data_IF_872357107466
#
_entry.id   IF_872357107466
#
_cell.length_a   1.000
_cell.length_b   1.000
_cell.length_c   1.000
_cell.angle_alpha   90.00
_cell.angle_beta   90.00
_cell.angle_gamma   90.00
#
_symmetry.space_group_name_H-M   'P 1'
#
loop_
_entity.id
_entity.type
_entity.pdbx_description
1 polymer ?
#
# COMPACT_ATOMS: atom_id res chain seq x y z
N UNK A 1 3.48 5.35 -6.21
CA UNK A 1 2.20 4.84 -5.43
C UNK A 1 3.06 5.40 -4.07
N UNK A 2 2.01 5.62 -3.15
CA UNK A 2 2.55 6.54 -2.01
C UNK A 2 1.81 5.41 -0.60
N UNK A 3 2.65 5.06 0.58
CA UNK A 3 2.47 4.88 1.62
C UNK A 3 2.32 5.70 2.50
N UNK A 4 1.53 5.73 3.52
CA UNK A 4 0.71 6.60 4.21
C UNK A 4 1.02 5.82 5.74
N UNK A 5 2.38 6.65 6.41
CA UNK A 5 2.53 6.47 7.91
C UNK A 5 2.58 7.18 8.53
N UNK A 6 0.81 7.75 8.75
CA UNK A 6 0.49 8.56 9.87
C UNK A 6 -0.21 6.99 10.43
N UNK A 7 0.05 6.38 11.28
CA UNK A 7 -0.40 5.43 11.74
C UNK A 7 0.46 4.73 13.67
N UNK A 8 1.04 5.83 13.81
CA UNK A 8 2.12 5.52 14.97
C UNK A 8 1.30 5.06 15.97
N UNK A 9 0.15 5.94 16.32
CA UNK A 9 -1.01 5.49 17.53
C UNK A 9 -1.23 4.42 17.89
N UNK A 10 -1.50 3.54 16.41
CA UNK A 10 -2.14 2.05 16.54
C UNK A 10 -1.13 1.33 16.32
N UNK A 11 0.16 1.47 15.87
CA UNK A 11 1.52 0.48 16.39
C UNK A 11 2.56 0.37 17.79
N UNK A 12 2.28 -0.63 18.10
CA UNK A 12 3.44 -1.17 19.52
C UNK A 12 5.08 -1.14 18.08
N UNK A 13 6.12 -0.86 19.15
CA UNK A 13 7.26 -0.70 18.60
C UNK A 13 7.71 -2.27 17.48
N UNK A 14 6.87 -3.50 17.88
CA UNK A 14 6.65 -4.59 16.89
C UNK A 14 6.25 -4.80 15.63
N UNK A 15 5.32 -3.64 15.94
CA UNK A 15 4.70 -3.75 14.44
C UNK A 15 5.27 -2.71 13.64
N UNK A 16 5.69 -1.59 14.35
CA UNK A 16 6.56 -0.86 13.53
C UNK A 16 7.80 -1.55 12.75
N UNK A 17 8.75 -2.54 13.14
CA UNK A 17 9.66 -3.47 12.84
C UNK A 17 9.00 -4.05 11.68
N UNK A 18 7.98 -5.27 11.61
CA UNK A 18 7.07 -5.47 10.65
C UNK A 18 6.98 -4.72 9.59
N UNK A 19 6.32 -3.06 9.91
CA UNK A 19 6.18 -2.50 8.72
C UNK A 19 7.18 -1.90 7.97
N UNK A 20 8.22 -1.68 8.72
CA UNK A 20 10.08 -1.55 8.22
C UNK A 20 10.24 -2.48 7.08
N UNK A 21 10.24 -3.64 7.37
CA UNK A 21 10.45 -5.29 6.98
C UNK A 21 9.28 -5.14 5.77
N UNK A 22 8.21 -4.68 5.65
CA UNK A 22 7.26 -4.30 4.69
C UNK A 22 7.65 -3.34 3.33
N UNK A 23 8.07 -2.18 4.36
CA UNK A 23 8.97 -1.14 3.43
C UNK A 23 10.38 -1.69 2.24
N UNK A 24 10.56 -2.58 3.06
CA UNK A 24 12.15 -3.00 2.37
C UNK A 24 11.37 -4.14 1.55
N UNK A 25 10.79 -4.46 1.66
CA UNK A 25 9.83 -5.27 0.09
C UNK A 25 9.43 -4.73 -0.42
N UNK A 26 8.52 -3.76 -0.45
CA UNK A 26 8.24 -2.70 -1.39
C UNK A 26 9.19 -2.43 -2.67
N UNK A 27 10.57 -1.89 -1.77
CA UNK A 27 11.80 -1.70 -2.48
C UNK A 27 12.16 -2.20 -3.07
N UNK A 28 12.49 -3.45 -2.75
CA UNK A 28 13.23 -4.16 -3.63
C UNK A 28 12.20 -5.08 -4.74
N UNK A 29 11.29 -5.32 -4.84
CA UNK A 29 9.96 -5.46 -5.42
C UNK A 29 10.26 -4.76 -6.64
N UNK A 30 10.39 -3.31 -6.38
CA UNK A 30 10.86 -2.21 -7.67
C UNK A 30 11.23 -1.95 -8.11
N UNK A 31 12.87 -1.82 -7.23
CA UNK A 31 14.22 -1.62 -7.88
C UNK A 31 14.40 -2.00 -9.07
N UNK A 32 14.05 -3.47 -9.44
CA UNK A 32 14.90 -4.31 -10.95
C UNK A 32 13.52 -4.07 -11.80
N UNK A 33 12.62 -3.54 -11.81
CA UNK A 33 11.29 -3.46 -12.52
C UNK A 33 12.33 -2.91 -13.77
N UNK A 34 11.21 -2.75 -15.39
CA UNK A 34 11.39 -2.69 -16.37
C UNK A 34 10.99 -0.89 -15.85
N UNK A 35 9.82 -1.11 -15.51
CA UNK A 35 8.96 0.18 -15.11
C UNK A 35 9.28 0.38 -13.92
N UNK A 36 10.17 1.10 -13.08
CA UNK A 36 9.92 1.15 -11.46
C UNK A 36 9.25 2.32 -11.55
N UNK A 37 8.38 1.92 -10.38
CA UNK A 37 7.51 3.38 -9.45
C UNK A 37 7.90 3.99 -8.61
N UNK A 38 7.66 5.48 -8.80
CA UNK A 38 7.82 6.03 -7.50
C UNK A 38 7.58 6.00 -6.20
N UNK A 39 8.36 5.97 -5.24
CA UNK A 39 7.66 5.40 -4.14
C UNK A 39 7.96 6.55 -3.24
N UNK A 40 6.66 6.60 -2.31
CA UNK A 40 6.56 7.76 -1.30
C UNK A 40 6.19 7.14 -0.07
N UNK A 41 6.68 7.62 0.83
CA UNK A 41 6.76 7.57 2.15
C UNK A 41 6.48 8.69 2.93
N UNK A 42 4.96 9.31 3.20
CA UNK A 42 4.35 10.06 3.80
C UNK A 42 4.76 9.94 5.15
N UNK A 43 4.10 11.09 5.92
CA UNK A 43 4.14 11.41 7.87
C UNK A 43 5.46 10.63 8.13
N UNK A 44 6.30 11.00 7.50
CA UNK A 44 7.75 10.40 8.45
C UNK A 44 8.55 11.28 8.56
N UNK A 45 8.55 11.67 10.33
CA UNK A 45 8.91 12.15 11.35
C UNK A 45 9.50 11.93 12.32
N UNK A 46 10.51 12.57 13.11
CA UNK A 46 11.51 11.79 14.42
C UNK A 46 11.42 10.33 14.46
N UNK A 47 10.44 9.73 15.46
CA UNK A 47 10.65 8.58 15.60
C UNK A 47 10.66 7.79 14.31
N UNK A 48 9.97 7.85 13.60
CA UNK A 48 9.12 6.91 12.22
C UNK A 48 10.06 6.24 11.86
N UNK A 49 11.38 8.10 11.33
CA UNK A 49 12.10 8.37 11.06
C UNK A 49 13.19 7.15 10.75
N UNK A 50 13.59 7.07 12.07
CA UNK A 50 14.13 6.17 13.12
C UNK A 50 14.43 4.68 12.18
N UNK A 51 13.10 3.88 12.60
CA UNK A 51 12.55 2.99 12.23
C UNK A 51 12.89 2.74 10.50
N UNK A 52 12.10 3.76 9.60
CA UNK A 52 12.31 3.60 8.54
C UNK A 52 13.59 3.91 7.89
N UNK A 53 14.70 4.77 8.09
CA UNK A 53 15.84 5.38 7.82
C UNK A 53 16.95 3.73 7.76
N UNK A 54 16.95 2.98 8.20
CA UNK A 54 17.45 2.04 8.34
C UNK A 54 17.09 0.84 6.75
N UNK A 55 16.31 1.07 5.93
CA UNK A 55 15.48 0.77 4.98
C UNK A 55 15.77 1.47 3.65
N UNK A 56 15.77 2.43 3.75
CA UNK A 56 15.41 3.29 2.47
C UNK A 56 16.36 4.93 2.45
N UNK A 57 17.29 5.01 3.35
CA UNK A 57 17.16 6.74 3.09
C UNK A 57 18.35 6.87 1.64
N UNK A 58 18.48 6.24 1.34
CA UNK A 58 19.30 6.55 -0.44
C UNK A 58 19.30 5.88 -1.39
N UNK A 59 17.99 4.94 -1.35
CA UNK A 59 17.46 4.11 -2.32
C UNK A 59 17.18 5.16 -3.60
N UNK A 60 17.47 4.85 -4.91
CA UNK A 60 16.55 5.64 -6.07
C UNK A 60 15.59 5.43 -6.05
N UNK A 61 14.54 6.51 -6.45
CA UNK A 61 13.04 5.96 -6.38
C UNK A 61 12.30 5.98 -4.84
N UNK A 62 12.87 6.20 -3.71
CA UNK A 62 12.14 6.34 -2.57
C UNK A 62 12.39 7.64 -2.69
N UNK A 63 11.07 8.49 -2.05
CA UNK A 63 10.92 9.51 -1.40
C UNK A 63 10.45 9.66 -0.27
N UNK A 64 10.66 10.37 1.11
CA UNK A 64 10.29 10.84 1.94
C UNK A 64 9.96 11.47 2.67
N UNK A 65 8.84 12.01 2.98
CA UNK A 65 8.56 13.61 3.40
C UNK A 65 7.90 13.71 4.47
N UNK A 66 7.79 14.38 5.79
CA UNK A 66 7.13 14.20 6.79
C UNK A 66 5.75 15.36 6.42
N UNK A 67 5.27 15.74 5.75
CA UNK A 67 4.08 16.21 5.28
C UNK A 67 2.90 14.79 4.98
N UNK A 68 2.04 15.13 5.48
CA UNK A 68 0.88 13.94 5.51
C UNK A 68 0.73 13.56 3.42
N UNK A 69 0.23 12.76 3.07
CA UNK A 69 -0.35 12.50 1.59
C UNK A 69 -1.11 13.68 1.10
N UNK A 70 -2.43 13.97 1.59
CA UNK A 70 -3.07 15.37 0.85
C UNK A 70 -2.48 16.41 1.26
N UNK A 71 -1.37 16.92 1.94
CA UNK A 71 -0.77 18.16 1.90
C UNK A 71 0.18 17.86 0.51
N UNK A 72 0.86 16.92 0.10
CA UNK A 72 1.91 16.43 -0.74
C UNK A 72 1.14 16.76 -2.37
N UNK A 73 0.06 15.89 -2.21
CA UNK A 73 -0.82 15.26 -3.81
C UNK A 73 -1.92 16.51 -3.50
N UNK A 74 -2.99 16.58 -4.90
CA UNK A 74 -3.70 17.07 -5.16
C UNK A 74 -4.99 16.06 -4.79
N UNK A 75 -6.04 16.39 -3.94
CA UNK A 75 -7.14 15.38 -3.63
C UNK A 75 -7.88 14.83 -5.17
N UNK A 76 -7.51 15.46 -6.15
CA UNK A 76 -8.21 14.41 -7.07
C UNK A 76 -7.90 13.64 -7.94
N UNK A 77 -6.43 13.63 -7.28
CA UNK A 77 -5.01 12.61 -8.21
C UNK A 77 -5.12 11.87 -7.03
N UNK A 78 -5.89 11.65 -5.83
CA UNK A 78 -5.09 10.71 -5.05
C UNK A 78 -6.40 9.38 -4.89
N UNK A 79 -5.85 8.56 -4.41
CA UNK A 79 -6.96 7.12 -4.63
C UNK A 79 -6.43 6.37 -3.32
N UNK A 80 -7.22 6.25 -2.32
CA UNK A 80 -7.19 5.43 -1.12
C UNK A 80 -7.30 4.15 -1.19
N UNK A 81 -6.52 3.13 -1.02
CA UNK A 81 -7.41 1.49 -1.31
C UNK A 81 -7.06 1.63 -0.17
N UNK A 82 -8.68 0.52 0.27
CA UNK A 82 -8.63 -0.30 1.51
C UNK A 82 -9.21 -1.27 0.78
N UNK A 83 -9.38 -2.38 1.66
CA UNK A 83 -10.28 -3.50 1.59
C UNK A 83 -12.00 -3.41 2.22
N UNK A 84 -12.23 -2.05 2.62
CA UNK A 84 -13.43 -1.97 3.15
C UNK A 84 -14.27 -1.05 2.38
N UNK A 85 -13.75 -0.76 1.21
CA UNK A 85 -14.00 0.05 0.04
C UNK A 85 -15.74 -0.10 -0.62
N UNK A 86 -16.57 0.06 -1.18
CA UNK A 86 -17.61 -0.81 -1.80
C UNK A 86 -17.14 -0.40 -3.55
N UNK A 87 -16.11 0.45 -3.67
CA UNK A 87 -15.89 0.66 -5.27
C UNK A 87 -14.63 0.04 -5.69
N UNK A 88 -14.84 -1.04 -6.36
CA UNK A 88 -13.92 -1.63 -7.11
C UNK A 88 -13.01 -0.99 -8.29
N UNK A 89 -11.35 -1.65 -8.15
CA UNK A 89 -10.45 -0.64 -8.87
C UNK A 89 -10.30 -1.63 -10.11
N UNK A 90 -10.97 -1.11 -11.27
CA UNK A 90 -10.80 -2.34 -12.44
C UNK A 90 -9.14 -1.79 -13.22
N UNK A 91 -8.30 -0.71 -13.09
CA UNK A 91 -7.67 -0.37 -13.77
C UNK A 91 -6.79 0.40 -12.78
N UNK A 92 -5.06 1.20 -12.99
CA UNK A 92 -4.40 1.61 -12.86
C UNK A 92 -4.19 2.70 -13.59
N UNK A 93 -4.67 3.93 -13.52
CA UNK A 93 -4.17 5.24 -13.82
C UNK A 93 -3.24 5.78 -13.84
N UNK A 94 -2.26 5.85 -14.41
CA UNK A 94 -0.82 6.64 -14.39
C UNK A 94 -0.88 7.92 -13.65
N UNK A 95 -1.69 8.59 -13.78
CA UNK A 95 -1.51 9.99 -13.60
C UNK A 95 -1.87 10.19 -11.87
N UNK A 96 -2.36 9.46 -11.50
CA UNK A 96 -3.16 9.28 -10.30
C UNK A 96 -2.04 8.47 -8.89
N UNK A 97 -2.22 8.82 -7.56
CA UNK A 97 -1.57 8.75 -6.80
C UNK A 97 -2.07 7.72 -5.81
N UNK A 98 -1.93 6.09 -6.08
CA UNK A 98 -2.24 5.20 -5.17
C UNK A 98 -1.80 5.19 -3.66
N UNK A 99 -2.85 5.61 -2.39
CA UNK A 99 -2.35 5.03 -1.15
C UNK A 99 -2.33 4.00 -0.57
N UNK A 100 -1.67 3.72 0.07
CA UNK A 100 -1.41 2.14 1.15
C UNK A 100 -1.47 3.07 2.42
N UNK A 101 -1.91 2.34 3.25
CA UNK A 101 -1.82 2.84 4.97
C UNK A 101 -0.86 1.66 5.03
N UNK A 102 -0.16 2.02 5.23
CA UNK A 102 1.46 1.80 6.02
C UNK A 102 1.00 1.24 7.56
N UNK A 103 -0.30 0.39 7.95
CA UNK A 103 -1.02 0.00 9.28
C UNK A 103 -0.52 -1.28 8.97
N UNK A 104 0.33 -2.51 10.32
CA UNK A 104 0.03 -3.37 10.71
C UNK A 104 -0.16 -3.93 12.08
N UNK A 105 -1.76 -4.11 11.32
CA UNK A 105 -2.96 -4.10 13.03
C UNK A 105 -3.33 -5.58 12.75
N UNK A 106 -2.90 -6.78 11.95
CA UNK A 106 -3.65 -7.79 12.09
C UNK A 106 -5.31 -7.36 11.78
N UNK A 107 -5.66 -6.48 10.90
CA UNK A 107 -7.40 -6.52 10.69
C UNK A 107 -8.11 -5.63 11.80
N UNK A 108 -7.37 -5.29 13.16
CA UNK A 108 -8.15 -4.91 14.79
C UNK A 108 -8.85 -3.57 14.40
N UNK A 109 -8.63 -3.15 12.80
CA UNK A 109 -9.36 -1.90 12.97
C UNK A 109 -10.00 -1.48 11.35
N UNK A 110 -11.46 -2.40 11.49
CA UNK A 110 -12.20 -2.56 10.24
C UNK A 110 -12.46 -1.16 10.10
N UNK A 111 -12.27 -0.53 8.81
CA UNK A 111 -12.80 0.45 7.95
C UNK A 111 -11.95 1.99 8.54
N UNK A 112 -10.96 1.73 8.89
CA UNK A 112 -9.81 2.92 9.52
C UNK A 112 -9.80 3.82 8.00
N UNK A 113 -8.96 3.02 7.38
CA UNK A 113 -8.79 3.98 5.99
C UNK A 113 -9.74 4.46 5.28
N UNK A 114 -11.19 3.19 4.86
CA UNK A 114 -11.94 3.97 4.40
C UNK A 114 -12.30 4.92 5.00
N UNK A 115 -12.62 5.47 6.53
CA UNK A 115 -13.06 6.63 7.10
C UNK A 115 -12.40 7.83 7.07
N UNK A 116 -10.88 7.56 7.06
CA UNK A 116 -9.82 8.82 6.43
C UNK A 116 -10.13 9.32 5.22
N UNK A 117 -10.18 8.46 4.55
CA UNK A 117 -10.52 8.49 3.01
C UNK A 117 -11.69 9.37 2.83
N UNK A 118 -12.91 9.12 3.52
CA UNK A 118 -14.65 9.94 3.24
C UNK A 118 -14.16 11.07 4.02
N UNK A 119 -13.24 11.79 5.78
CA UNK A 119 -13.18 12.30 6.00
C UNK A 119 -12.33 13.38 5.40
N UNK A 120 -11.50 12.93 4.19
CA UNK A 120 -10.89 13.71 3.62
C UNK A 120 -11.64 14.14 1.99
N UNK A 121 -12.61 13.76 1.96
CA UNK A 121 -12.76 13.78 0.48
C UNK A 121 -12.41 13.41 -0.61
N UNK A 122 -10.90 12.20 -0.81
CA UNK A 122 -10.02 11.68 -1.36
C UNK A 122 -11.21 10.37 -1.84
N UNK A 123 -10.84 10.40 -2.93
CA UNK A 123 -11.39 8.63 -3.85
C UNK A 123 -10.97 7.87 -3.30
N UNK A 124 -11.70 6.36 -3.20
CA UNK A 124 -11.14 5.37 -2.54
C UNK A 124 -11.82 4.10 -3.36
N UNK A 125 -10.80 3.11 -2.88
CA UNK A 125 -10.95 1.50 -3.81
C UNK A 125 -10.79 0.74 -3.14
N UNK A 126 -11.22 -0.42 -3.44
CA UNK A 126 -10.48 -2.28 -2.93
C UNK A 126 -10.03 -2.67 -4.20
N UNK A 127 -8.99 -3.48 -4.37
CA UNK A 127 -8.46 -4.01 -5.04
C UNK A 127 -9.41 -5.48 -5.43
N UNK A 128 -9.62 -6.01 -6.95
CA UNK A 128 -10.52 -6.63 -7.60
C UNK A 128 -10.19 -8.24 -7.17
N UNK A 129 -9.90 -8.05 -6.02
CA UNK A 129 -9.68 -9.99 -5.49
C UNK A 129 -10.74 -11.33 -5.62
N UNK A 130 -12.14 -10.38 -5.07
CA UNK A 130 -12.97 -11.58 -5.24
C UNK A 130 -13.06 -11.60 -6.77
N UNK A 131 -13.12 -11.14 -7.19
CA UNK A 131 -13.36 -11.05 -8.55
C UNK A 131 -12.42 -12.03 -9.34
N UNK A 132 -11.67 -12.76 -9.47
CA UNK A 132 -10.14 -13.48 -9.56
C UNK A 132 -9.90 -14.54 -8.73
N UNK A 133 -10.20 -14.32 -7.53
CA UNK A 133 -9.35 -15.54 -6.65
C UNK A 133 -10.34 -15.76 -5.67
N UNK A 134 -11.18 -16.92 -5.65
CA UNK A 134 -11.44 -17.68 -4.21
C UNK A 134 -10.66 -17.93 -3.24
N UNK A 135 -10.70 -17.12 -2.11
CA UNK A 135 -9.80 -17.26 -0.99
C UNK A 135 -10.46 -17.89 0.66
N UNK A 136 -9.42 -19.06 0.87
CA UNK A 136 -10.07 -19.65 1.82
C UNK A 136 -9.82 -18.45 3.25
N UNK A 137 -9.35 -17.21 3.12
CA UNK A 137 -9.28 -16.53 4.23
C UNK A 137 -9.35 -14.96 3.80
N UNK A 138 -9.64 -14.27 5.12
CA UNK A 138 -9.96 -13.29 4.72
C UNK A 138 -9.06 -12.02 3.70
N UNK A 139 -9.53 -11.24 3.25
CA UNK A 139 -9.37 -10.17 1.99
C UNK A 139 -8.28 -9.35 2.41
N UNK A 140 -7.41 -9.66 3.49
CA UNK A 140 -6.58 -8.18 4.17
C UNK A 140 -5.22 -9.21 3.66
N UNK A 141 -4.72 -8.21 3.07
CA UNK A 141 -2.88 -7.88 2.13
C UNK A 141 -2.36 -6.84 3.53
N UNK A 142 -1.18 -7.65 3.42
CA UNK A 142 0.24 -6.70 3.94
C UNK A 142 0.26 -5.65 3.00
N UNK A 143 0.72 -4.24 3.92
CA UNK A 143 1.26 -3.12 3.12
C UNK A 143 2.24 -3.44 1.92
N UNK A 144 3.04 -4.68 1.96
CA UNK A 144 4.28 -5.53 0.67
C UNK A 144 3.23 -5.91 -0.47
N UNK A 145 2.17 -6.86 0.26
CA UNK A 145 1.29 -7.74 -0.42
C UNK A 145 0.63 -6.76 -1.90
N UNK A 146 -0.09 -5.65 -0.72
CA UNK A 146 -0.44 -5.00 -2.00
C UNK A 146 0.04 -3.74 -2.90
N UNK A 147 1.45 -3.33 -2.40
CA UNK A 147 2.68 -2.74 -3.34
C UNK A 147 2.74 -3.63 -4.35
N UNK A 148 3.35 -4.92 -4.11
CA UNK A 148 3.62 -5.90 -5.29
C UNK A 148 2.33 -6.24 -6.19
N UNK A 149 1.73 -6.11 -5.62
CA UNK A 149 0.18 -6.34 -6.80
C UNK A 149 0.15 -5.40 -7.81
N UNK A 150 0.01 -3.90 -7.37
CA UNK A 150 0.10 -2.50 -7.99
C UNK A 150 1.49 -3.08 -8.93
N UNK A 151 2.52 -2.93 -8.47
CA UNK A 151 3.46 -3.02 -9.82
C UNK A 151 3.38 -4.29 -10.56
N UNK A 152 3.09 -5.48 -10.23
CA UNK A 152 2.72 -6.42 -11.16
C UNK A 152 2.08 -6.06 -12.09
N UNK A 153 0.65 -5.85 -11.49
CA UNK A 153 -0.28 -5.50 -12.79
C UNK A 153 0.12 -4.19 -13.25
N UNK A 154 0.89 -2.66 -13.19
CA UNK A 154 1.15 -1.88 -13.65
C UNK A 154 2.38 -2.43 -15.18
N UNK A 155 2.89 -4.06 -14.98
CA UNK A 155 4.12 -4.46 -16.13
C UNK A 155 2.78 -5.31 -17.12
N UNK A 156 1.98 -6.07 -16.45
CA UNK A 156 0.84 -6.69 -17.08
C UNK A 156 -0.83 -6.44 -17.64
N UNK A 157 -1.16 -5.83 -16.86
CA UNK A 157 -2.22 -5.51 -17.19
C UNK A 157 -3.11 -6.50 -16.60
N UNK A 158 -2.94 -7.35 -16.06
CA UNK A 158 -3.67 -8.59 -16.02
C UNK A 158 -3.50 -8.82 -13.80
N UNK A 159 -4.98 -8.83 -13.74
CA UNK A 159 -5.40 -8.77 -11.93
C UNK A 159 -5.30 -9.96 -12.06
N UNK A 160 -5.32 -10.73 -12.46
CA UNK A 160 -5.06 -12.34 -12.12
C UNK A 160 -3.70 -12.76 -11.92
N UNK A 161 -2.71 -12.35 -13.21
CA UNK A 161 -1.40 -12.78 -12.80
C UNK A 161 -1.12 -11.95 -11.56
N UNK A 162 -1.20 -10.91 -11.37
CA UNK A 162 -0.85 -9.93 -10.17
C UNK A 162 -1.36 -10.64 -9.12
N UNK A 163 -2.30 -11.55 -9.01
CA UNK A 163 -2.75 -11.69 -7.28
C UNK A 163 -2.27 -13.59 -7.36
N UNK A 164 -1.98 -13.61 -8.57
CA UNK A 164 -1.40 -15.39 -8.29
C UNK A 164 0.16 -15.38 -8.21
N UNK A 165 1.14 -14.10 -8.79
CA UNK A 165 2.22 -14.05 -8.40
C UNK A 165 2.76 -13.60 -6.59
N UNK A 166 1.49 -12.83 -6.10
CA UNK A 166 1.88 -12.13 -4.85
C UNK A 166 1.34 -12.85 -3.61
N UNK A 167 0.17 -13.41 -3.95
CA UNK A 167 -0.34 -14.07 -2.94
C UNK A 167 0.11 -15.51 -2.76
N UNK A 168 0.47 -15.53 -1.54
CA UNK A 168 0.78 -16.52 -1.24
C UNK A 168 -0.12 -18.12 -1.39
N UNK A 169 0.57 -19.46 -2.31
CA UNK A 169 -0.78 -20.07 -2.81
C UNK A 169 -2.01 -20.90 -1.55
N UNK A 170 -1.16 -20.94 -0.19
CA UNK A 170 -1.93 -21.33 1.08
C UNK A 170 -3.13 -20.53 0.82
N UNK A 171 -3.23 -19.40 0.84
CA UNK A 171 -4.72 -18.21 0.80
C UNK A 171 -5.53 -18.65 -0.28
N UNK A 172 -5.42 -18.95 -1.04
CA UNK A 172 -6.02 -19.57 -2.77
C UNK A 172 -6.20 -20.69 -2.40
N UNK A 173 -8.12 -21.00 -2.43
CA UNK A 173 -8.91 -21.84 -2.61
C UNK A 173 -8.59 -22.15 -4.57
N UNK A 174 -8.97 -23.33 -4.99
CA UNK A 174 -8.49 -23.53 -6.45
C UNK A 174 -10.19 -23.92 -6.43
#
# INVERSE_FOLDING_TARGET
IVIDCDFESYHVEKDLKKLAKQLRACYAANRHRPHPCQLHLTSIDGTRRSFIRASAQRAPLVHHTPQVYNERFSPETLVYLTSDSPNVLSDLDETKQYVIGGLVDHNSYKGLTLKLANERGIAHARLPISEYVSMASRQVLTVNHVFEILVEYLDHRDWKKAFFSVIPARKVSV
#
